data_IF_315078139016
#
_entry.id   IF_315078139016
#
_cell.length_a   1.000
_cell.length_b   1.000
_cell.length_c   1.000
_cell.angle_alpha   90.00
_cell.angle_beta   90.00
_cell.angle_gamma   90.00
#
_symmetry.space_group_name_H-M   'P 1'
#
loop_
_entity.id
_entity.type
_entity.pdbx_description
1 polymer ?
#
# COMPACT_ATOMS: atom_id res chain seq x y z
N UNK A 1 22.71 17.52 11.89
CA UNK A 1 22.28 16.14 12.06
C UNK A 1 20.74 17.03 11.96
N UNK A 2 20.00 16.60 10.82
CA UNK A 2 18.75 17.03 9.97
C UNK A 2 18.01 16.43 11.25
N UNK A 3 17.24 16.80 11.96
CA UNK A 3 16.05 16.54 12.95
C UNK A 3 14.89 16.44 11.87
N UNK A 4 14.93 15.05 11.01
CA UNK A 4 13.79 14.97 10.22
C UNK A 4 12.71 14.70 10.94
N UNK A 5 11.75 15.91 11.30
CA UNK A 5 10.78 16.02 11.13
C UNK A 5 9.51 14.80 11.19
N UNK A 6 8.40 14.03 12.31
CA UNK A 6 7.88 13.22 11.64
C UNK A 6 6.77 13.76 10.98
N UNK A 7 6.40 13.26 9.51
CA UNK A 7 4.95 13.45 8.88
C UNK A 7 3.98 13.74 9.78
N UNK A 8 3.18 14.35 10.02
CA UNK A 8 2.13 14.37 10.82
C UNK A 8 0.80 13.32 9.99
N UNK A 9 -0.05 13.14 10.51
CA UNK A 9 -1.59 12.49 10.35
C UNK A 9 -2.11 12.78 8.72
N UNK A 10 -2.09 14.31 9.03
CA UNK A 10 -3.02 14.78 8.16
C UNK A 10 -1.89 15.16 6.34
N UNK A 11 -0.74 14.25 6.66
CA UNK A 11 -0.02 13.95 5.25
C UNK A 11 -0.46 12.33 5.08
N UNK A 12 -0.51 11.96 6.33
CA UNK A 12 -0.89 10.53 5.88
C UNK A 12 -2.37 10.00 5.69
N UNK A 13 -2.81 10.47 4.58
CA UNK A 13 -4.55 10.29 4.36
C UNK A 13 -4.41 10.25 2.55
N UNK A 14 -5.62 9.69 2.22
CA UNK A 14 -5.89 9.39 1.08
C UNK A 14 -5.09 8.59 0.19
N UNK A 15 -5.09 7.96 -1.37
CA UNK A 15 -4.52 7.19 -1.64
C UNK A 15 -3.01 7.14 -1.85
N UNK A 16 -2.34 6.72 -1.09
CA UNK A 16 -0.83 6.45 -1.21
C UNK A 16 -0.52 5.25 -2.45
N UNK A 17 0.18 5.54 -3.25
CA UNK A 17 0.82 4.86 -4.36
C UNK A 17 1.29 3.71 -3.96
N UNK A 18 0.48 2.45 -3.81
CA UNK A 18 1.47 0.96 -3.31
C UNK A 18 1.82 0.63 -4.55
N UNK A 19 3.14 0.67 -4.93
CA UNK A 19 4.09 0.80 -6.37
C UNK A 19 4.29 -0.74 -6.62
N UNK A 20 3.69 -1.48 -7.62
CA UNK A 20 4.69 -2.42 -7.91
C UNK A 20 5.92 -2.38 -8.52
N UNK A 21 7.07 -3.31 -7.87
CA UNK A 21 8.10 -3.26 -8.77
C UNK A 21 8.22 -3.67 -10.09
N UNK A 22 9.19 -3.35 -10.74
CA UNK A 22 9.45 -3.64 -12.26
C UNK A 22 10.22 -4.36 -12.31
N UNK A 23 9.89 -6.18 -13.02
CA UNK A 23 10.98 -7.35 -13.34
C UNK A 23 11.07 -6.90 -14.93
N UNK A 24 12.06 -7.05 -15.11
CA UNK A 24 12.42 -7.94 -17.04
C UNK A 24 12.01 -8.87 -17.17
N UNK A 25 12.17 -9.56 -18.25
CA UNK A 25 11.68 -11.03 -18.53
C UNK A 25 12.78 -12.15 -18.03
N UNK A 26 13.97 -11.64 -17.51
CA UNK A 26 14.81 -12.57 -16.55
C UNK A 26 14.54 -12.63 -15.06
N UNK A 27 13.66 -11.67 -14.61
CA UNK A 27 13.20 -11.32 -13.28
C UNK A 27 14.15 -10.57 -12.60
N UNK A 28 15.42 -10.14 -13.82
CA UNK A 28 16.10 -9.43 -12.75
C UNK A 28 15.09 -7.66 -12.77
N UNK A 29 15.63 -6.64 -11.74
CA UNK A 29 15.11 -6.20 -11.66
C UNK A 29 15.35 -5.06 -12.71
N UNK A 30 14.51 -4.04 -13.41
CA UNK A 30 14.32 -3.12 -13.93
C UNK A 30 14.22 -1.66 -13.62
N UNK A 31 15.69 -1.30 -13.57
CA UNK A 31 15.29 0.13 -12.86
C UNK A 31 14.73 1.03 -13.75
N UNK A 32 15.34 1.27 -14.74
CA UNK A 32 14.76 2.18 -15.58
C UNK A 32 13.06 2.84 -16.05
N UNK A 33 12.05 1.26 -15.94
CA UNK A 33 10.89 1.04 -15.95
C UNK A 33 10.17 1.77 -14.69
N UNK A 34 11.19 0.91 -13.57
CA UNK A 34 10.63 1.61 -11.71
C UNK A 34 10.95 2.79 -11.86
N UNK A 35 11.40 3.86 -12.38
CA UNK A 35 12.07 4.92 -11.72
C UNK A 35 10.58 5.48 -12.71
N UNK A 36 10.70 5.29 -13.72
CA UNK A 36 9.71 5.93 -15.03
C UNK A 36 8.42 6.02 -14.29
N UNK A 37 7.63 4.75 -13.88
CA UNK A 37 6.34 4.84 -13.27
C UNK A 37 6.46 5.32 -11.73
N UNK A 38 7.60 5.51 -10.82
CA UNK A 38 7.82 6.43 -9.45
C UNK A 38 7.03 7.78 -10.06
N UNK A 39 8.24 8.29 -11.06
CA UNK A 39 8.17 9.48 -11.56
C UNK A 39 7.01 9.92 -12.15
N UNK A 40 6.59 9.19 -12.81
CA UNK A 40 4.80 9.17 -13.44
C UNK A 40 4.08 9.51 -11.91
N UNK A 41 3.44 8.52 -11.46
CA UNK A 41 2.89 8.01 -10.01
C UNK A 41 3.50 9.36 -9.21
N UNK A 42 4.56 10.22 -8.62
CA UNK A 42 4.49 11.17 -8.39
C UNK A 42 4.06 12.34 -8.84
N UNK A 43 4.20 12.58 -10.30
CA UNK A 43 3.42 13.65 -11.51
C UNK A 43 1.79 13.72 -11.56
N UNK A 44 1.19 12.51 -11.09
CA UNK A 44 0.13 12.61 -11.28
C UNK A 44 -0.72 13.11 -9.53
N UNK A 45 0.09 13.56 -8.97
CA UNK A 45 -0.26 14.15 -7.83
C UNK A 45 -0.72 13.41 -6.44
N UNK A 46 -0.18 12.32 -6.28
CA UNK A 46 -0.63 11.12 -5.35
C UNK A 46 -0.28 11.63 -4.09
N UNK A 47 -0.67 12.00 -2.82
CA UNK A 47 -0.58 11.99 -1.36
C UNK A 47 0.96 11.54 -0.93
N UNK A 48 1.30 10.58 -1.91
CA UNK A 48 2.37 9.81 -1.08
C UNK A 48 2.64 8.49 -2.03
N UNK A 49 3.88 7.83 -1.73
CA UNK A 49 3.91 6.68 -2.92
C UNK A 49 4.81 5.78 -2.18
N UNK A 50 4.02 3.83 -2.16
CA UNK A 50 4.61 3.51 -0.82
C UNK A 50 5.66 2.02 -1.61
N UNK A 51 6.12 2.12 -1.03
CA UNK A 51 6.96 0.61 -2.00
C UNK A 51 7.37 -0.90 -1.19
N UNK A 52 7.67 -1.38 -1.70
CA UNK A 52 8.32 -2.73 -0.79
C UNK A 52 7.29 -3.58 -0.13
N UNK A 53 5.87 -2.92 -0.12
CA UNK A 53 4.61 -4.05 0.55
C UNK A 53 4.31 -5.50 -0.32
N UNK A 54 2.97 -5.58 0.03
CA UNK A 54 2.80 -6.97 -0.98
C UNK A 54 2.70 -6.48 -2.54
N UNK A 55 2.17 -5.70 -2.79
CA UNK A 55 2.15 -5.26 -4.55
C UNK A 55 3.89 -5.03 -5.04
N UNK A 56 4.22 -4.98 -4.03
CA UNK A 56 6.03 -4.58 -4.30
C UNK A 56 6.95 -5.53 -4.46
N UNK A 57 6.21 -7.08 -4.11
CA UNK A 57 6.83 -8.31 -3.60
C UNK A 57 7.75 -8.40 -2.59
N UNK A 58 8.16 -7.87 -1.80
CA UNK A 58 8.94 -7.37 -0.93
C UNK A 58 9.22 -8.82 -0.45
N UNK A 59 8.23 -10.26 -0.38
CA UNK A 59 9.03 -11.32 0.38
C UNK A 59 9.65 -12.16 -0.71
N UNK A 60 9.75 -11.40 -2.13
CA UNK A 60 10.27 -11.66 -3.18
C UNK A 60 12.02 -11.37 -3.53
N UNK A 61 11.99 -11.20 -3.01
CA UNK A 61 13.08 -9.66 -2.64
C UNK A 61 14.20 -10.32 -1.94
N UNK A 62 16.29 -10.29 -2.39
CA UNK A 62 16.91 -10.37 -1.26
C UNK A 62 17.24 -8.86 -0.59
N UNK A 63 17.77 -8.98 0.17
CA UNK A 63 18.14 -7.68 0.81
C UNK A 63 18.75 -6.65 0.26
N UNK A 64 19.72 -6.57 -0.41
CA UNK A 64 20.34 -6.06 -1.33
C UNK A 64 19.38 -5.14 -2.58
N UNK A 65 18.80 -6.25 -2.96
CA UNK A 65 17.57 -5.84 -4.11
C UNK A 65 16.60 -4.77 -3.11
N UNK A 66 16.31 -4.95 -2.17
CA UNK A 66 15.24 -4.68 -1.57
C UNK A 66 15.62 -2.68 -1.35
N UNK A 67 17.18 -2.90 -0.71
CA UNK A 67 17.87 -1.54 -0.80
C UNK A 67 18.01 -0.98 -1.82
N UNK A 68 18.38 -1.60 -2.80
CA UNK A 68 18.56 -0.73 -4.26
C UNK A 68 16.54 -0.46 -4.35
N UNK A 69 16.20 -0.98 -4.14
CA UNK A 69 14.89 -0.70 -4.84
C UNK A 69 14.01 0.35 -3.48
N UNK A 70 14.58 0.51 -2.40
CA UNK A 70 14.46 1.97 -1.63
C UNK A 70 14.82 3.11 -1.95
N UNK A 71 15.96 2.44 -2.16
CA UNK A 71 16.72 3.56 -2.54
C UNK A 71 16.51 4.61 -3.96
N UNK A 72 15.51 3.73 -4.75
CA UNK A 72 15.61 4.45 -5.92
C UNK A 72 14.23 5.10 -6.01
N UNK A 73 13.36 4.53 -5.06
CA UNK A 73 12.02 4.99 -4.80
C UNK A 73 12.29 6.28 -4.00
N UNK A 74 12.84 6.86 -2.97
CA UNK A 74 12.97 7.43 -2.39
C UNK A 74 14.04 8.72 -3.28
N UNK A 75 14.35 8.55 -4.35
CA UNK A 75 15.30 9.10 -4.89
C UNK A 75 14.56 9.91 -6.21
N UNK A 76 13.66 9.22 -6.26
CA UNK A 76 12.62 9.80 -7.56
C UNK A 76 11.08 10.64 -6.51
N UNK A 77 11.25 9.92 -5.57
CA UNK A 77 10.07 10.74 -4.46
C UNK A 77 10.28 12.37 -4.39
N UNK A 78 12.16 12.39 -3.95
CA UNK A 78 12.53 13.72 -3.28
C UNK A 78 12.54 14.44 -4.76
N UNK A 79 13.07 14.01 -5.34
CA UNK A 79 13.09 14.26 -6.60
C UNK A 79 11.71 15.81 -6.81
N UNK A 80 10.54 14.98 -7.06
CA UNK A 80 9.26 15.39 -6.89
C UNK A 80 8.61 15.90 -5.61
N UNK A 81 9.25 15.69 -4.21
CA UNK A 81 8.53 16.27 -3.76
C UNK A 81 7.05 15.67 -2.84
N UNK A 82 7.37 14.47 -3.21
CA UNK A 82 5.62 13.65 -2.84
C UNK A 82 6.66 12.81 -1.61
N UNK A 83 5.61 12.33 -0.68
CA UNK A 83 5.77 11.86 0.53
C UNK A 83 6.21 10.09 -0.12
N UNK A 84 7.21 10.22 0.63
CA UNK A 84 7.24 8.22 0.42
C UNK A 84 7.39 7.65 1.66
N UNK A 85 6.79 6.41 1.84
CA UNK A 85 6.79 5.63 2.80
C UNK A 85 7.34 4.74 2.16
N UNK A 86 8.08 3.16 3.19
CA UNK A 86 8.91 1.91 3.11
C UNK A 86 8.34 0.94 4.18
N UNK A 87 8.11 -0.31 2.98
CA UNK A 87 8.18 -1.70 3.60
C UNK A 87 9.03 -1.94 4.34
N UNK A 88 8.94 -2.37 5.66
CA UNK A 88 9.73 -3.07 6.26
C UNK A 88 9.74 -4.21 6.76
N UNK A 89 8.66 -5.02 6.03
CA UNK A 89 8.09 -6.36 6.73
C UNK A 89 9.29 -7.57 6.05
N UNK A 90 9.33 -8.32 7.83
CA UNK A 90 10.12 -9.32 7.84
C UNK A 90 9.63 -10.25 8.25
N UNK A 91 10.00 -11.73 8.29
CA UNK A 91 9.98 -13.14 8.84
C UNK A 91 10.87 -12.62 10.22
N UNK A 92 11.24 -11.82 10.51
CA UNK A 92 12.12 -11.72 12.65
C UNK A 92 12.06 -10.19 12.46
N UNK A 93 12.25 -9.82 13.98
CA UNK A 93 11.87 -8.01 14.48
C UNK A 93 13.52 -7.70 13.73
N UNK A 94 14.68 -7.59 14.55
CA UNK A 94 16.18 -7.65 13.55
C UNK A 94 16.31 -7.40 12.37
N UNK A 95 15.43 -8.41 11.60
CA UNK A 95 14.82 -8.29 9.85
C UNK A 95 14.39 -6.85 9.40
N UNK A 96 13.30 -6.79 10.16
CA UNK A 96 12.57 -5.70 10.13
C UNK A 96 13.28 -4.49 10.85
N UNK A 97 13.97 -4.06 12.04
CA UNK A 97 15.05 -3.08 12.24
C UNK A 97 15.93 -2.98 11.82
N UNK A 98 16.08 -3.74 10.73
CA UNK A 98 17.58 -2.96 9.77
C UNK A 98 16.65 -2.58 8.44
N UNK A 99 16.07 -3.22 7.73
CA UNK A 99 15.03 -2.15 7.08
C UNK A 99 14.50 -0.92 7.28
N UNK A 100 14.25 -0.85 8.47
CA UNK A 100 13.33 0.35 9.18
C UNK A 100 14.55 1.34 9.28
N UNK A 101 16.16 1.05 9.57
CA UNK A 101 16.99 1.84 9.73
C UNK A 101 17.56 2.72 8.27
N UNK A 102 18.42 1.18 7.76
CA UNK A 102 18.05 2.12 6.19
C UNK A 102 17.29 3.11 5.41
N UNK A 103 15.70 2.77 5.52
CA UNK A 103 15.06 3.55 5.20
C UNK A 103 15.40 4.61 5.86
N UNK A 104 15.57 5.35 7.33
CA UNK A 104 15.80 6.67 8.12
C UNK A 104 16.75 6.99 7.37
N UNK A 105 17.80 6.05 6.75
CA UNK A 105 19.28 6.42 6.27
C UNK A 105 19.19 7.14 5.14
N UNK A 106 18.28 6.75 3.97
CA UNK A 106 17.79 7.45 2.90
C UNK A 106 16.96 8.23 2.88
N UNK A 107 16.33 8.49 4.62
CA UNK A 107 15.52 9.64 4.68
C UNK A 107 13.79 9.29 4.30
N UNK A 108 13.57 8.92 4.24
CA UNK A 108 12.24 7.69 3.64
C UNK A 108 10.93 8.71 4.85
N UNK A 109 10.31 9.18 4.59
CA UNK A 109 9.28 9.81 5.17
C UNK A 109 8.44 9.10 6.25
N UNK A 110 8.11 7.74 6.00
CA UNK A 110 7.20 6.89 7.21
C UNK A 110 7.98 5.00 6.58
N UNK A 111 7.88 4.20 7.41
CA UNK A 111 7.63 3.19 7.30
C UNK A 111 6.32 2.34 7.42
N UNK A 112 6.04 1.15 6.57
CA UNK A 112 4.97 0.17 7.00
C UNK A 112 5.69 -0.80 7.11
N UNK A 113 5.14 -1.67 8.45
CA UNK A 113 5.01 -2.86 8.97
C UNK A 113 4.42 -4.33 9.21
N UNK A 114 4.09 -5.39 9.09
CA UNK A 114 3.19 -6.53 9.73
C UNK A 114 4.11 -7.21 10.38
N UNK A 115 2.88 -7.49 11.56
CA UNK A 115 3.62 -8.69 12.17
C UNK A 115 4.63 -10.05 11.21
N UNK A 116 5.42 -10.77 12.37
CA UNK A 116 6.28 -11.35 11.44
C UNK A 116 5.34 -12.69 11.25
N UNK A 117 5.23 -13.42 10.33
CA UNK A 117 3.94 -14.11 9.35
C UNK A 117 4.35 -15.78 9.65
N UNK A 118 5.59 -16.05 9.13
CA UNK A 118 6.37 -17.24 9.55
C UNK A 118 5.65 -17.86 10.38
N UNK A 119 6.21 -17.64 11.57
CA UNK A 119 5.86 -18.36 13.29
C UNK A 119 4.42 -17.35 13.96
N UNK A 120 3.98 -18.22 14.13
CA UNK A 120 2.70 -17.23 15.14
C UNK A 120 3.19 -16.91 16.29
N UNK A 121 3.24 -15.25 16.40
CA UNK A 121 3.67 -14.57 17.55
C UNK A 121 2.67 -14.43 18.35
N UNK A 122 3.87 -14.50 19.99
CA UNK A 122 2.69 -14.71 21.02
C UNK A 122 2.36 -13.09 21.26
N UNK A 123 1.34 -12.82 22.20
CA UNK A 123 0.77 -11.38 22.39
C UNK A 123 1.62 -10.39 23.43
N UNK A 124 2.87 -11.16 24.12
CA UNK A 124 3.64 -10.57 24.71
C UNK A 124 4.92 -10.26 23.92
N UNK A 125 5.08 -10.56 22.86
CA UNK A 125 6.36 -10.13 21.83
C UNK A 125 5.44 -8.99 21.05
N UNK A 126 4.39 -8.58 20.97
CA UNK A 126 3.63 -7.48 20.35
C UNK A 126 4.72 -5.86 20.61
N UNK A 127 4.20 -5.76 21.41
CA UNK A 127 5.20 -4.55 21.73
C UNK A 127 6.70 -4.26 21.98
N UNK A 128 7.74 -5.77 22.44
CA UNK A 128 8.68 -5.42 22.07
C UNK A 128 9.19 -5.48 20.54
N UNK A 129 8.34 -5.89 19.53
CA UNK A 129 8.22 -5.96 18.28
C UNK A 129 8.61 -4.57 17.76
N UNK A 130 7.13 -3.99 17.58
CA UNK A 130 7.18 -2.32 17.50
C UNK A 130 8.11 -1.67 18.29
N UNK A 131 8.24 -2.02 18.68
CA UNK A 131 9.52 -1.07 19.39
C UNK A 131 10.74 -1.08 19.20
N UNK A 132 11.46 -2.37 19.20
CA UNK A 132 12.65 -2.60 17.98
C UNK A 132 12.42 -2.02 16.54
N UNK A 133 11.12 -2.15 16.11
CA UNK A 133 11.54 -1.71 14.97
C UNK A 133 11.55 0.03 14.70
N UNK A 134 11.11 0.54 15.58
CA UNK A 134 10.71 2.34 15.98
C UNK A 134 11.93 2.43 16.19
N UNK A 135 12.59 2.17 17.45
CA UNK A 135 13.85 2.47 17.83
C UNK A 135 14.92 2.48 16.97
N UNK A 136 15.07 1.35 16.21
CA UNK A 136 16.03 1.61 14.59
C UNK A 136 15.30 2.59 14.00
N UNK A 137 14.68 3.57 13.60
CA UNK A 137 13.97 5.00 12.93
C UNK A 137 13.58 5.77 13.88
N UNK A 138 14.46 5.94 14.59
CA UNK A 138 13.68 7.10 15.47
C UNK A 138 12.89 8.58 14.23
N UNK A 139 11.64 9.11 14.89
CA UNK A 139 11.43 10.33 14.21
C UNK A 139 10.53 9.99 12.96
N UNK A 140 10.69 8.63 12.72
CA UNK A 140 9.92 8.27 11.32
C UNK A 140 8.47 7.69 11.95
N UNK A 141 7.47 8.21 11.19
CA UNK A 141 6.08 7.68 11.19
C UNK A 141 6.35 5.97 10.87
N UNK A 142 5.25 5.72 11.65
CA UNK A 142 5.02 4.00 11.61
C UNK A 142 3.66 4.30 11.17
N UNK A 143 3.45 3.20 10.12
CA UNK A 143 2.00 2.66 9.25
C UNK A 143 1.88 1.13 9.44
N UNK A 144 1.35 0.32 10.55
CA UNK A 144 0.88 -0.82 10.45
C UNK A 144 0.31 -1.57 9.45
N UNK A 145 0.66 -2.46 8.80
CA UNK A 145 -0.25 -3.35 7.74
C UNK A 145 -0.85 -4.34 8.38
N UNK A 146 -2.57 -4.29 9.07
CA UNK A 146 -2.80 -5.51 9.48
C UNK A 146 -3.27 -6.34 8.11
N UNK A 147 -2.88 -6.92 8.57
CA UNK A 147 -3.94 -8.56 7.52
C UNK A 147 -3.62 -9.66 7.54
N UNK A 148 -4.36 -10.92 7.51
CA UNK A 148 -4.93 -12.22 7.84
C UNK A 148 -3.47 -12.99 7.81
N UNK A 149 -2.60 -12.65 6.66
CA UNK A 149 -1.69 -13.29 6.16
C UNK A 149 -0.33 -13.61 7.65
N UNK A 150 -0.29 -12.58 8.37
CA UNK A 150 0.61 -12.21 9.72
C UNK A 150 -0.16 -13.50 10.69
N UNK A 151 -1.36 -14.33 10.43
CA UNK A 151 -1.90 -15.25 11.58
C UNK A 151 -2.82 -14.68 11.98
N UNK A 152 -1.67 -13.13 12.87
CA UNK A 152 -2.44 -12.72 14.22
C UNK A 152 -3.22 -11.31 13.23
N UNK A 153 -4.40 -10.56 14.08
CA UNK A 153 -4.29 -9.39 14.21
C UNK A 153 -4.78 -8.79 15.50
N UNK A 154 -4.67 -7.26 16.01
CA UNK A 154 -4.94 -7.06 16.65
C UNK A 154 -5.67 -6.57 17.84
N UNK A 155 -5.96 -6.53 18.61
CA UNK A 155 -6.89 -6.20 19.45
C UNK A 155 -7.41 -4.71 19.76
N UNK A 156 -7.91 -3.97 19.94
CA UNK A 156 -7.87 -2.35 20.06
C UNK A 156 -6.94 -2.41 21.33
N UNK A 157 -7.25 -3.13 22.19
CA UNK A 157 -6.10 -2.38 22.96
C UNK A 157 -5.01 -2.56 23.19
N UNK A 158 -4.25 -4.02 22.22
CA UNK A 158 -3.01 -4.07 21.57
C UNK A 158 -2.73 -2.56 20.62
N UNK A 159 -3.54 -2.16 19.73
CA UNK A 159 -3.00 -1.13 19.01
C UNK A 159 -2.97 0.20 19.75
N UNK A 160 -3.49 0.34 20.98
CA UNK A 160 -3.29 1.40 21.79
C UNK A 160 -2.20 1.09 22.33
N UNK A 161 -2.13 0.59 22.90
CA UNK A 161 -0.62 0.15 23.38
C UNK A 161 0.80 0.08 22.77
N UNK A 162 0.96 0.10 20.83
CA UNK A 162 1.39 -0.21 20.34
C UNK A 162 1.66 1.70 20.37
N UNK A 163 0.31 2.21 20.17
CA UNK A 163 0.42 3.61 19.58
C UNK A 163 1.27 4.59 21.33
N UNK A 164 0.81 3.99 21.88
CA UNK A 164 1.56 4.82 23.63
C UNK A 164 2.74 4.27 23.71
N UNK A 165 3.47 3.02 23.39
CA UNK A 165 4.60 2.80 23.22
C UNK A 165 5.99 3.44 22.64
N UNK A 166 5.20 3.66 21.06
CA UNK A 166 5.90 4.30 20.13
C UNK A 166 6.39 5.57 19.71
N UNK A 167 4.97 6.33 20.02
CA UNK A 167 4.52 7.83 19.93
C UNK A 167 4.78 7.68 18.19
N UNK A 168 5.08 7.04 17.21
CA UNK A 168 5.38 7.34 15.74
C UNK A 168 4.05 6.67 15.10
N UNK A 169 3.21 5.67 16.09
CA UNK A 169 2.33 5.13 14.91
C UNK A 169 0.98 6.04 14.44
N UNK A 170 1.02 6.14 13.65
CA UNK A 170 0.04 7.21 12.76
C UNK A 170 -0.99 6.62 11.88
N UNK A 171 -0.82 5.34 11.26
CA UNK A 171 -1.46 4.89 10.59
C UNK A 171 -2.16 3.35 10.13
N UNK A 172 -3.13 2.62 10.33
CA UNK A 172 -3.63 1.13 10.18
C UNK A 172 -3.34 0.88 8.69
N UNK A 173 -2.99 0.47 8.29
CA UNK A 173 -3.84 -0.60 6.61
C UNK A 173 -4.75 -1.66 7.26
N UNK A 174 -5.69 -1.64 6.78
CA UNK A 174 -6.52 -2.81 7.70
C UNK A 174 -7.29 -3.56 5.83
N UNK A 175 -6.89 -5.20 6.11
CA UNK A 175 -7.61 -5.45 5.58
C UNK A 175 -8.88 -6.46 5.76
N UNK A 176 -9.37 -7.06 5.00
CA UNK A 176 -10.18 -7.71 5.50
C UNK A 176 -10.70 -8.75 6.56
N UNK A 177 -11.36 -8.88 7.77
CA UNK A 177 -10.92 -9.46 8.84
C UNK A 177 -10.48 -8.88 9.51
N UNK A 178 -9.60 -7.97 9.65
CA UNK A 178 -9.29 -7.03 10.80
C UNK A 178 -9.93 -6.01 11.29
N UNK A 179 -9.50 -5.35 12.92
CA UNK A 179 -10.45 -4.39 13.11
C UNK A 179 -10.67 -3.14 12.66
N UNK A 180 -10.05 -2.66 12.02
CA UNK A 180 -10.11 -1.20 11.25
C UNK A 180 -11.17 -1.55 10.06
N UNK A 181 -11.50 -2.97 9.45
CA UNK A 181 -12.74 -3.13 8.55
C UNK A 181 -14.12 -3.21 9.05
N UNK A 182 -14.05 -2.91 10.11
CA UNK A 182 -15.70 -2.74 10.25
C UNK A 182 -15.80 -1.53 10.89
N UNK A 183 -17.19 -1.28 11.08
CA UNK A 183 -17.62 -0.01 11.57
C UNK A 183 -17.13 0.49 13.01
N UNK A 184 -17.74 -0.34 13.89
CA UNK A 184 -17.03 -0.08 15.02
C UNK A 184 -15.57 -0.11 15.52
N UNK A 185 -14.69 -1.06 14.90
CA UNK A 185 -13.51 -1.15 14.38
C UNK A 185 -12.55 0.34 14.52
N UNK A 186 -13.15 0.59 12.97
CA UNK A 186 -12.55 1.67 11.91
C UNK A 186 -13.06 3.10 12.79
N UNK A 187 -14.11 3.42 13.74
CA UNK A 187 -14.64 5.01 14.60
C UNK A 187 -13.49 4.45 15.50
N UNK A 188 -13.32 3.21 16.57
CA UNK A 188 -12.07 3.35 17.80
C UNK A 188 -11.02 3.70 17.44
N UNK A 189 -10.53 2.84 16.04
CA UNK A 189 -9.00 3.13 15.91
C UNK A 189 -8.53 5.08 15.31
N UNK A 190 -9.51 5.32 14.37
CA UNK A 190 -9.99 6.50 13.96
C UNK A 190 -9.68 7.64 14.82
N UNK A 191 -9.78 7.14 16.24
CA UNK A 191 -9.53 8.44 17.37
C UNK A 191 -8.12 9.13 17.53
N UNK A 192 -7.12 7.99 18.05
CA UNK A 192 -5.41 8.16 17.26
C UNK A 192 -4.91 7.82 16.16
N UNK A 193 -5.31 7.12 15.22
CA UNK A 193 -4.32 6.63 14.11
C UNK A 193 -5.16 7.13 12.80
N UNK A 194 -4.95 7.11 11.77
CA UNK A 194 -5.38 6.84 10.54
C UNK A 194 -5.63 5.52 10.51
N UNK A 195 -7.12 5.56 9.76
CA UNK A 195 -7.46 3.87 9.47
C UNK A 195 -7.50 4.10 7.60
N UNK A 196 -6.81 3.26 6.96
CA UNK A 196 -6.58 3.16 5.52
C UNK A 196 -7.25 1.47 5.47
N UNK A 197 -8.26 1.80 4.46
CA UNK A 197 -9.66 0.53 3.66
C UNK A 197 -8.73 0.57 2.33
N UNK A 198 -8.94 -0.44 1.95
CA UNK A 198 -9.73 -0.59 0.15
C UNK A 198 -10.33 0.78 -0.09
N UNK A 199 -10.34 1.06 -1.53
CA UNK A 199 -11.15 2.27 -1.85
C UNK A 199 -12.28 1.87 -2.20
N UNK A 200 -12.57 0.30 -2.62
CA UNK A 200 -14.24 -0.27 -2.53
C UNK A 200 -14.74 -0.04 -1.22
N UNK A 201 -14.34 0.09 -0.35
CA UNK A 201 -14.68 0.41 1.17
C UNK A 201 -14.87 2.00 1.80
N UNK A 202 -14.16 2.88 0.89
CA UNK A 202 -14.86 4.15 1.43
C UNK A 202 -16.22 4.71 1.59
N UNK A 203 -16.67 4.25 1.14
CA UNK A 203 -18.49 4.92 0.99
C UNK A 203 -18.70 3.70 2.67
N UNK A 204 -18.93 2.85 2.66
CA UNK A 204 -19.12 2.40 3.99
C UNK A 204 -18.53 2.46 5.14
N UNK A 205 -17.42 2.88 5.00
CA UNK A 205 -16.43 2.91 6.35
C UNK A 205 -15.74 4.59 6.64
N UNK A 206 -15.90 5.33 5.39
CA UNK A 206 -15.43 7.28 5.58
C UNK A 206 -16.42 7.35 6.74
N UNK A 207 -17.69 7.30 7.00
CA UNK A 207 -18.78 7.63 7.81
C UNK A 207 -18.33 7.21 9.34
N UNK A 208 -17.70 6.21 9.32
CA UNK A 208 -16.50 6.02 10.54
C UNK A 208 -15.11 6.18 11.07
N UNK A 209 -14.29 7.02 10.08
CA UNK A 209 -13.15 7.61 10.31
C UNK A 209 -12.14 7.09 9.27
N UNK A 210 -12.76 6.14 8.17
CA UNK A 210 -11.18 5.89 7.13
C UNK A 210 -11.04 6.75 6.37
N UNK A 211 -9.56 7.37 6.18
CA UNK A 211 -9.62 8.46 5.47
C UNK A 211 -8.59 8.18 4.27
N UNK A 212 -8.07 6.74 4.58
CA UNK A 212 -6.69 6.41 3.42
C UNK A 212 -6.75 4.80 3.04
N UNK A 213 -5.65 5.12 1.99
CA UNK A 213 -5.81 3.68 1.32
C UNK A 213 -4.33 3.25 1.29
N UNK A 214 -3.58 2.02 0.88
CA UNK A 214 -2.28 1.52 0.16
C UNK A 214 -2.96 1.41 -0.73
N UNK A 215 -3.20 2.35 -1.91
CA UNK A 215 -3.77 2.34 -3.39
C UNK A 215 -3.25 1.43 -4.32
N UNK A 216 -3.37 0.53 -4.96
CA UNK A 216 -3.31 0.10 -6.02
C UNK A 216 -3.93 0.31 -7.17
N UNK A 217 -5.01 1.15 -7.19
CA UNK A 217 -5.61 1.59 -8.11
C UNK A 217 -5.66 3.32 -8.58
N UNK A 218 -5.15 4.02 -7.63
CA UNK A 218 -4.68 5.46 -8.53
C UNK A 218 -3.41 5.29 -9.80
N UNK A 219 -2.62 4.47 -9.74
CA UNK A 219 -1.76 4.49 -10.81
C UNK A 219 -2.97 3.50 -11.68
N UNK A 220 -3.73 3.31 -12.00
CA UNK A 220 -4.78 3.07 -12.65
C UNK A 220 -5.86 4.41 -13.35
N UNK A 221 -5.78 4.84 -12.70
CA UNK A 221 -6.51 6.53 -13.04
C UNK A 221 -6.02 7.03 -12.01
N UNK A 222 -5.30 7.61 -11.65
CA UNK A 222 -4.96 8.51 -10.73
C UNK A 222 -6.46 10.10 -10.32
N UNK A 223 -6.78 10.10 -11.83
CA UNK A 223 -7.57 11.30 -11.70
C UNK A 223 -8.74 10.76 -11.08
N UNK A 224 -9.37 9.51 -10.96
CA UNK A 224 -11.03 9.33 -10.46
C UNK A 224 -10.56 8.83 -9.13
N UNK A 225 -8.95 8.36 -8.25
CA UNK A 225 -8.74 8.02 -7.18
C UNK A 225 -8.71 8.90 -6.37
N UNK A 226 -8.35 9.91 -7.28
CA UNK A 226 -8.22 11.55 -6.38
C UNK A 226 -9.34 11.80 -6.12
N UNK A 227 -10.25 12.29 -6.87
CA UNK A 227 -11.65 12.34 -7.01
C UNK A 227 -12.42 11.60 -5.85
N UNK A 228 -12.26 10.30 -5.82
CA UNK A 228 -12.56 9.77 -4.67
C UNK A 228 -12.46 10.50 -3.37
N UNK A 229 -10.95 10.85 -2.95
CA UNK A 229 -10.48 10.83 -2.11
C UNK A 229 -10.98 12.52 -1.90
N UNK A 230 -11.38 13.18 -2.52
CA UNK A 230 -12.20 14.46 -2.26
C UNK A 230 -13.20 14.65 -2.25
N UNK A 231 -13.80 13.53 -2.82
CA UNK A 231 -15.12 13.02 -2.25
C UNK A 231 -15.33 12.39 -0.51
N UNK A 232 -14.62 11.82 -0.32
CA UNK A 232 -14.64 11.41 1.03
C UNK A 232 -14.18 12.12 1.83
N UNK A 233 -13.09 13.10 2.01
CA UNK A 233 -13.04 14.19 2.77
C UNK A 233 -13.63 15.11 2.97
N UNK A 234 -14.74 15.11 1.62
CA UNK A 234 -16.21 16.37 1.88
C UNK A 234 -17.49 15.58 2.27
N UNK A 235 -17.01 14.14 2.53
CA UNK A 235 -18.04 13.69 3.15
C UNK A 235 -19.34 14.08 2.05
N UNK A 236 -19.01 13.44 0.93
CA UNK A 236 -19.96 13.59 -0.39
C UNK A 236 -20.41 11.92 -0.28
N UNK A 237 -21.29 11.14 0.24
CA UNK A 237 -21.26 9.72 -0.02
C UNK A 237 -22.04 9.57 -0.89
N UNK A 238 -23.29 10.26 -1.55
CA UNK A 238 -24.16 10.49 -2.66
C UNK A 238 -23.32 9.89 -3.62
N UNK A 239 -22.50 10.84 -4.05
CA UNK A 239 -21.92 11.08 -4.97
C UNK A 239 -20.55 10.51 -5.00
N UNK A 240 -19.97 9.61 -4.00
CA UNK A 240 -19.03 8.62 -3.86
C UNK A 240 -19.16 7.11 -4.44
N UNK A 241 -20.50 6.62 -3.97
CA UNK A 241 -21.29 5.62 -4.11
C UNK A 241 -21.02 5.34 -5.35
N UNK A 242 -21.45 5.47 -6.14
CA UNK A 242 -21.31 5.04 -7.98
C UNK A 242 -19.70 4.75 -8.11
N UNK A 243 -19.21 5.59 -7.78
CA UNK A 243 -17.39 5.27 -7.61
C UNK A 243 -17.12 3.98 -7.14
N UNK A 244 -17.56 4.23 -5.73
CA UNK A 244 -17.19 2.58 -4.85
C UNK A 244 -17.72 1.56 -5.14
N UNK A 245 -18.82 1.33 -6.40
CA UNK A 245 -19.63 0.27 -6.88
C UNK A 245 -18.84 -0.22 -8.46
N UNK A 246 -18.14 0.96 -8.67
CA UNK A 246 -17.41 0.52 -10.37
C UNK A 246 -16.06 -0.26 -9.24
N UNK A 247 -15.42 -0.02 -8.49
CA UNK A 247 -14.34 -0.63 -7.81
C UNK A 247 -14.86 -1.98 -6.87
N UNK A 248 -16.19 -2.07 -6.63
CA UNK A 248 -16.14 -3.07 -6.10
C UNK A 248 -16.43 -3.82 -7.91
N UNK A 249 -17.15 -3.90 -8.35
CA UNK A 249 -17.83 -4.41 -9.96
C UNK A 249 -16.43 -4.92 -10.32
N UNK A 250 -14.51 -4.42 -10.41
CA UNK A 250 -14.20 -4.64 -10.89
C UNK A 250 -13.30 -5.37 -10.36
N UNK A 251 -13.29 -5.68 -9.00
CA UNK A 251 -12.78 -6.62 -7.87
C UNK A 251 -13.45 -8.02 -7.92
N UNK A 252 -14.94 -7.93 -8.15
CA UNK A 252 -15.21 -9.03 -7.75
C UNK A 252 -15.90 -9.84 -9.03
N UNK A 253 -15.64 -9.16 -10.32
CA UNK A 253 -15.86 -9.96 -11.45
C UNK A 253 -14.93 -9.38 -12.75
N UNK A 254 -14.30 -8.30 -12.39
CA UNK A 254 -13.04 -7.86 -13.72
C UNK A 254 -12.23 -8.46 -13.32
N UNK A 255 -11.59 -9.00 -12.17
CA UNK A 255 -10.77 -9.53 -11.89
C UNK A 255 -10.75 -11.10 -11.41
N UNK A 256 -11.72 -11.76 -11.49
CA UNK A 256 -12.19 -13.34 -11.22
C UNK A 256 -11.76 -14.25 -11.78
N UNK A 257 -11.79 -13.99 -13.08
CA UNK A 257 -11.67 -14.51 -14.22
C UNK A 257 -9.89 -15.01 -13.63
N UNK A 258 -8.70 -13.59 -13.61
CA UNK A 258 -7.33 -13.99 -12.84
C UNK A 258 -7.34 -14.27 -11.66
N UNK A 259 -8.10 -14.64 -10.76
CA UNK A 259 -8.01 -15.05 -9.50
C UNK A 259 -8.53 -16.73 -9.34
N UNK A 260 -9.10 -17.30 -10.35
CA UNK A 260 -9.41 -18.48 -10.87
C UNK A 260 -8.45 -19.19 -11.19
N UNK A 261 -6.99 -18.52 -11.89
CA UNK A 261 -6.06 -18.67 -12.61
C UNK A 261 -4.78 -18.85 -11.57
N UNK A 262 -5.03 -18.29 -10.14
CA UNK A 262 -3.89 -18.16 -9.09
C UNK A 262 -3.51 -16.83 -8.86
N UNK A 263 -3.64 -15.93 -9.67
CA UNK A 263 -3.09 -14.44 -9.53
C UNK A 263 -3.56 -14.36 -8.20
N UNK A 264 -2.79 -13.23 -7.85
CA UNK A 264 -2.50 -12.61 -6.88
C UNK A 264 -2.38 -11.14 -6.47
N UNK A 265 -2.46 -10.38 -5.33
CA UNK A 265 -2.41 -8.68 -5.25
C UNK A 265 -1.56 -8.15 -6.29
N UNK A 266 -0.34 -9.03 -6.32
CA UNK A 266 0.99 -7.79 -7.07
C UNK A 266 0.78 -8.28 -8.86
N UNK A 267 -0.17 -9.72 -9.06
CA UNK A 267 -0.33 -9.45 -10.37
C UNK A 267 -1.46 -9.03 -10.75
N UNK A 268 -2.13 -8.76 -10.11
CA UNK A 268 -3.65 -8.04 -10.33
C UNK A 268 -3.51 -6.44 -10.86
N UNK A 269 -2.47 -5.80 -9.78
CA UNK A 269 -1.88 -4.50 -9.47
C UNK A 269 -1.02 -4.16 -11.04
N UNK A 270 -0.20 -4.84 -10.86
CA UNK A 270 0.27 -4.70 -12.78
C UNK A 270 -0.84 -4.99 -13.77
N UNK A 271 -1.37 -6.01 -13.98
CA UNK A 271 -2.46 -6.17 -15.08
C UNK A 271 -3.69 -4.80 -14.88
N UNK A 272 -3.91 -4.51 -13.83
CA UNK A 272 -4.57 -3.09 -13.90
C UNK A 272 -4.00 -1.95 -14.30
N UNK A 273 -2.75 -1.84 -13.75
CA UNK A 273 -1.69 -0.57 -14.39
C UNK A 273 -1.57 -0.61 -15.81
N UNK A 274 -0.86 -1.96 -16.15
CA UNK A 274 -0.89 -1.83 -17.97
C UNK A 274 -2.29 -1.69 -18.66
N UNK A 275 -3.38 -2.55 -18.19
CA UNK A 275 -4.61 -2.16 -18.57
C UNK A 275 -5.27 -1.17 -18.86
N UNK A 276 -4.60 0.30 -18.15
CA UNK A 276 -4.80 1.03 -17.85
C UNK A 276 -3.83 2.45 -18.65
N UNK A 277 -3.19 1.72 -19.13
CA UNK A 277 -1.88 2.28 -19.79
C UNK A 277 -1.15 3.04 -19.07
N UNK A 278 -0.94 3.29 -17.35
CA UNK A 278 -0.65 4.13 -16.67
C UNK A 278 1.10 3.70 -16.50
N UNK A 279 1.10 2.24 -16.21
CA UNK A 279 2.35 1.56 -15.85
C UNK A 279 3.37 1.79 -16.96
N UNK A 280 4.08 1.47 -17.55
CA UNK A 280 5.52 1.39 -18.42
C UNK A 280 6.10 0.14 -18.05
N UNK A 281 6.29 -0.68 -17.07
CA UNK A 281 6.68 -1.63 -16.34
C UNK A 281 5.95 -3.15 -17.18
N UNK A 282 6.97 -4.38 -17.21
CA UNK A 282 6.40 -5.32 -17.79
C UNK A 282 5.62 -6.04 -16.25
N UNK A 283 4.71 -6.90 -17.13
CA UNK A 283 3.02 -7.46 -16.07
C UNK A 283 3.80 -8.89 -15.36
N UNK A 284 5.23 -8.90 -15.29
CA UNK A 284 6.35 -10.15 -14.86
C UNK A 284 5.84 -9.84 -13.40
N UNK A 285 5.47 -11.01 -12.54
CA UNK A 285 5.66 -11.03 -11.30
C UNK A 285 6.93 -12.15 -10.62
N UNK A 286 7.59 -12.32 -9.69
CA UNK A 286 8.42 -13.47 -9.00
C UNK A 286 7.16 -14.11 -8.63
N UNK A 287 8.57 -15.57 -8.23
CA UNK A 287 7.58 -16.59 -7.07
C UNK A 287 6.32 -17.22 -7.52
N UNK A 288 6.01 -18.10 -7.25
CA UNK A 288 5.29 -19.02 -8.05
C UNK A 288 3.84 -19.19 -8.44
N UNK A 289 3.56 -17.41 -8.40
CA UNK A 289 2.36 -17.20 -8.77
C UNK A 289 2.41 -16.50 -10.45
N UNK A 290 1.18 -16.69 -10.89
CA UNK A 290 1.61 -16.38 -12.83
C UNK A 290 1.71 -15.16 -12.72
N UNK A 291 2.39 -14.49 -13.85
CA UNK A 291 2.34 -13.33 -15.05
C UNK A 291 1.39 -13.22 -16.05
N UNK A 292 0.80 -11.86 -15.99
CA UNK A 292 0.08 -11.76 -16.88
C UNK A 292 0.52 -12.08 -18.41
N UNK A 293 0.13 -12.19 -19.69
CA UNK A 293 -0.06 -11.57 -20.39
C UNK A 293 -0.25 -10.49 -21.85
N UNK A 294 0.00 -9.96 -22.58
CA UNK A 294 -0.78 -9.45 -23.53
C UNK A 294 -2.14 -9.29 -23.40
N UNK A 295 -2.56 -10.15 -23.75
CA UNK A 295 -4.36 -11.09 -23.98
C UNK A 295 -4.73 -10.88 -23.13
N UNK A 296 -3.58 -10.77 -21.35
CA UNK A 296 -4.63 -10.48 -20.54
C UNK A 296 -4.83 -9.14 -20.28
N UNK A 297 -4.13 -8.43 -20.14
CA UNK A 297 -4.36 -6.69 -20.52
C UNK A 297 -4.92 -6.75 -21.18
N UNK A 298 -5.26 -7.00 -22.71
CA UNK A 298 -6.39 -6.72 -23.44
C UNK A 298 -7.52 -7.14 -23.29
N UNK A 299 -8.02 -8.33 -22.44
CA UNK A 299 -9.08 -8.71 -21.65
C UNK A 299 -9.66 -7.93 -21.18
N UNK A 300 -8.64 -7.85 -19.79
CA UNK A 300 -9.20 -7.10 -18.86
C UNK A 300 -9.39 -5.63 -18.86
N UNK A 301 -9.08 -4.81 -20.00
CA UNK A 301 -9.18 -3.38 -20.59
C UNK A 301 -10.30 -3.54 -21.20
N UNK A 302 -10.72 -4.52 -22.68
CA UNK A 302 -11.66 -4.12 -23.26
C UNK A 302 -13.08 -4.59 -22.22
N UNK A 303 -12.70 -5.49 -20.77
CA UNK A 303 -13.76 -5.83 -19.92
C UNK A 303 -13.94 -4.36 -19.38
N UNK A 304 -13.06 -3.48 -18.35
CA UNK A 304 -13.58 -2.17 -18.29
C UNK A 304 -13.88 -1.31 -18.98
N UNK A 305 -13.43 -1.52 -20.25
CA UNK A 305 -14.50 -0.40 -21.31
C UNK A 305 -15.82 -0.26 -21.30
N UNK A 306 -16.09 -1.69 -21.29
CA UNK A 306 -18.09 -2.11 -20.80
C UNK A 306 -18.20 -1.97 -19.91
N UNK A 307 -17.97 -2.47 -18.63
CA UNK A 307 -18.40 -2.42 -17.08
C UNK A 307 -17.88 -0.92 -16.04
N UNK A 308 -16.78 -0.42 -16.87
CA UNK A 308 -16.10 0.15 -15.13
C UNK A 308 -15.18 1.44 -16.23
N UNK A 309 -15.73 2.02 -17.23
CA UNK A 309 -15.40 2.95 -17.96
C UNK A 309 -14.55 4.02 -17.48
N UNK A 310 -14.63 5.17 -16.26
CA UNK A 310 -14.70 5.22 -15.47
C UNK A 310 -12.77 5.36 -14.62
N UNK A 311 -12.90 3.86 -14.23
CA UNK A 311 -12.03 3.73 -13.88
C UNK A 311 -10.30 3.78 -14.94
N UNK A 312 -10.49 3.53 -16.19
CA UNK A 312 -9.70 3.49 -17.14
C UNK A 312 -8.98 4.99 -17.67
N UNK A 313 -7.92 5.03 -17.46
CA UNK A 313 -7.37 6.33 -18.31
C UNK A 313 -6.94 6.01 -19.68
N UNK A 314 -7.77 6.46 -20.17
CA UNK A 314 -7.54 6.19 -21.95
C UNK A 314 -7.24 7.32 -22.32
#
# INVERSE_FOLDING_TARGET
MNLNFMISKDVLQGPWAGLPVAWKKDLSFDEEAYRSDVARTCAAGVPGVYTAGTTGEFYAMEFDEWKTIARVTVDECRCAGTPVMIGVTSTYALGAARRAAFAAELGADAIQVALPYWMDIDDRMIIPFFQEVTEACPGMALSIYETRRTKKTLTLEQHRAVFDCTGSYLAVKSNEGTLGCSPKGCEQLSEFVNVWVGEDNWNALGPYGAIGSASALVYMNPRVILKMFDLLSRKQWNELQPLTDQVKRLIEQGLRPFAARGFTDTGFDRLMGKASRFLTMNVNSRGTYPSATDEDVFALQKWMQENTPELLLL
#
